data_IF_492613400531
#
_entry.id   IF_492613400531
#
_cell.length_a   1.000
_cell.length_b   1.000
_cell.length_c   1.000
_cell.angle_alpha   90.00
_cell.angle_beta   90.00
_cell.angle_gamma   90.00
#
_symmetry.space_group_name_H-M   'P 1'
#
loop_
_entity.id
_entity.type
_entity.pdbx_description
1 polymer ?
#
# COMPACT_ATOMS: atom_id res chain seq x y z
N UNK A 1 -18.52 46.11 -22.16
CA UNK A 1 -17.83 45.79 -22.80
C UNK A 1 -17.80 44.10 -22.82
N UNK A 2 -18.71 43.49 -23.72
CA UNK A 2 -19.50 42.47 -23.88
C UNK A 2 -18.09 41.63 -23.43
N UNK A 3 -18.30 40.60 -22.57
CA UNK A 3 -17.65 39.44 -22.41
C UNK A 3 -17.34 38.54 -23.78
N UNK A 4 -16.34 38.09 -24.29
CA UNK A 4 -16.44 37.01 -25.30
C UNK A 4 -17.04 35.49 -24.78
N UNK A 5 -17.49 35.20 -23.77
CA UNK A 5 -17.92 33.99 -22.91
C UNK A 5 -19.05 34.41 -22.99
N UNK A 6 -19.97 35.56 -22.35
CA UNK A 6 -21.20 35.59 -22.52
C UNK A 6 -21.44 35.35 -24.04
N UNK A 7 -21.29 35.99 -25.05
CA UNK A 7 -21.56 35.90 -26.13
C UNK A 7 -21.71 34.26 -27.07
N UNK A 8 -20.54 33.65 -26.44
CA UNK A 8 -20.26 32.11 -26.91
C UNK A 8 -21.15 31.39 -25.97
N UNK A 9 -21.95 31.74 -24.94
CA UNK A 9 -22.91 30.71 -24.52
C UNK A 9 -24.05 30.95 -24.72
N UNK A 10 -24.31 32.86 -25.41
CA UNK A 10 -25.91 32.58 -25.55
C UNK A 10 -25.48 32.06 -27.16
N UNK A 11 -25.08 32.22 -27.93
CA UNK A 11 -24.82 31.22 -28.99
C UNK A 11 -25.29 29.98 -29.03
N UNK A 12 -24.69 29.55 -27.85
CA UNK A 12 -24.83 27.93 -27.70
C UNK A 12 -26.49 27.70 -27.60
N UNK A 13 -27.25 28.43 -26.31
CA UNK A 13 -28.16 28.47 -26.08
C UNK A 13 -29.35 28.55 -27.68
N UNK A 14 -28.77 29.30 -28.19
CA UNK A 14 -29.54 29.39 -29.59
C UNK A 14 -29.50 28.05 -30.49
N UNK A 15 -28.57 27.36 -30.50
CA UNK A 15 -27.88 25.99 -31.33
C UNK A 15 -29.30 25.33 -30.55
N UNK A 16 -29.02 24.97 -29.20
CA UNK A 16 -29.67 24.06 -28.35
C UNK A 16 -30.66 24.00 -28.53
N UNK A 17 -31.80 25.55 -28.78
CA UNK A 17 -33.35 25.54 -29.30
C UNK A 17 -33.41 25.10 -30.45
N UNK A 18 -32.92 25.61 -31.55
CA UNK A 18 -32.98 24.95 -32.50
C UNK A 18 -32.84 23.31 -32.89
N UNK A 19 -32.17 23.27 -32.30
CA UNK A 19 -32.13 21.62 -32.19
C UNK A 19 -33.20 20.74 -31.36
N UNK A 20 -33.66 21.27 -30.03
CA UNK A 20 -35.13 21.04 -29.56
C UNK A 20 -35.82 21.25 -30.96
N UNK A 21 -36.12 22.21 -31.57
CA UNK A 21 -37.04 22.26 -32.20
C UNK A 21 -37.00 21.22 -33.79
N UNK A 22 -35.97 20.87 -33.96
CA UNK A 22 -35.91 20.21 -34.98
C UNK A 22 -36.37 18.48 -34.54
N UNK A 23 -36.03 17.95 -32.85
CA UNK A 23 -36.85 17.13 -32.27
C UNK A 23 -38.20 17.18 -32.37
N UNK A 24 -38.54 17.83 -31.86
CA UNK A 24 -39.97 18.52 -31.78
C UNK A 24 -40.75 18.05 -33.25
N UNK A 25 -40.03 18.62 -33.95
CA UNK A 25 -40.63 18.26 -35.72
C UNK A 25 -40.28 16.83 -36.03
N UNK A 26 -39.54 15.86 -35.40
CA UNK A 26 -39.33 14.91 -35.59
C UNK A 26 -40.16 13.88 -34.76
N UNK A 27 -40.50 14.61 -33.43
CA UNK A 27 -41.89 13.74 -32.65
C UNK A 27 -43.45 13.50 -33.20
N UNK A 28 -43.83 14.64 -34.28
CA UNK A 28 -44.58 14.95 -34.77
C UNK A 28 -44.81 13.37 -35.79
N UNK A 29 -44.03 13.21 -35.97
CA UNK A 29 -43.59 12.06 -37.51
C UNK A 29 -42.91 10.69 -36.87
N UNK A 30 -42.68 10.21 -35.81
CA UNK A 30 -41.72 9.20 -35.10
C UNK A 30 -42.68 8.14 -34.58
N UNK A 31 -42.19 6.98 -33.93
CA UNK A 31 -42.62 5.88 -33.33
C UNK A 31 -41.60 5.66 -31.77
N UNK A 32 -40.69 6.52 -31.94
CA UNK A 32 -40.33 6.57 -30.81
C UNK A 32 -40.08 7.64 -29.85
N UNK A 33 -41.33 7.95 -29.43
CA UNK A 33 -41.79 9.38 -28.81
C UNK A 33 -41.50 9.24 -27.66
N UNK A 34 -40.88 8.43 -26.75
CA UNK A 34 -40.55 8.18 -25.44
C UNK A 34 -39.52 8.65 -25.51
N UNK A 35 -38.40 8.57 -26.29
CA UNK A 35 -36.69 9.08 -26.83
C UNK A 35 -37.46 10.39 -26.76
N UNK A 36 -37.64 10.75 -28.05
CA UNK A 36 -37.78 12.40 -28.17
C UNK A 36 -38.20 12.98 -27.08
N UNK A 37 -39.27 12.60 -26.00
CA UNK A 37 -39.58 13.59 -24.85
C UNK A 37 -38.89 13.49 -23.83
N UNK A 38 -37.53 12.47 -23.50
CA UNK A 38 -36.41 12.51 -22.98
C UNK A 38 -35.84 13.44 -22.99
N UNK A 39 -35.22 13.28 -24.67
CA UNK A 39 -34.03 14.72 -25.69
C UNK A 39 -34.98 15.91 -25.41
N UNK A 40 -36.14 16.28 -25.58
CA UNK A 40 -36.21 17.36 -24.82
C UNK A 40 -36.35 17.91 -23.84
N UNK A 41 -36.73 17.12 -22.57
CA UNK A 41 -36.84 17.37 -21.55
C UNK A 41 -35.60 17.64 -20.77
N UNK A 42 -34.08 17.10 -21.84
CA UNK A 42 -32.75 16.95 -21.22
C UNK A 42 -32.48 18.57 -21.67
N UNK A 43 -32.65 18.82 -22.69
CA UNK A 43 -32.47 20.08 -23.64
C UNK A 43 -32.79 21.10 -22.58
N UNK A 44 -34.28 21.20 -22.50
CA UNK A 44 -34.42 22.13 -21.51
C UNK A 44 -34.45 22.45 -20.51
N UNK A 45 -33.28 21.43 -19.60
CA UNK A 45 -32.88 21.37 -18.27
C UNK A 45 -31.31 22.24 -18.92
N UNK A 46 -30.57 22.23 -19.85
CA UNK A 46 -29.46 22.68 -20.59
C UNK A 46 -30.38 23.98 -21.17
N UNK A 47 -30.53 24.16 -21.32
CA UNK A 47 -31.15 25.64 -22.11
C UNK A 47 -31.28 26.91 -20.59
N UNK A 48 -32.10 25.98 -19.76
CA UNK A 48 -32.39 26.45 -18.40
C UNK A 48 -31.17 27.11 -17.44
N UNK A 49 -30.17 25.93 -17.58
CA UNK A 49 -29.06 26.01 -16.82
C UNK A 49 -28.16 27.10 -17.29
N UNK A 50 -28.33 27.01 -18.77
CA UNK A 50 -27.14 28.20 -19.96
C UNK A 50 -27.46 29.38 -19.21
N UNK A 51 -29.21 29.28 -19.40
CA UNK A 51 -30.01 31.12 -19.68
C UNK A 51 -30.00 31.50 -18.13
N UNK A 52 -29.80 30.62 -16.46
CA UNK A 52 -29.15 30.94 -15.64
C UNK A 52 -28.13 31.80 -15.77
N UNK A 53 -26.77 30.99 -16.16
CA UNK A 53 -25.73 31.40 -16.00
C UNK A 53 -25.88 32.68 -16.86
N UNK A 54 -26.35 32.83 -17.95
CA UNK A 54 -26.01 34.29 -18.26
C UNK A 54 -26.89 35.67 -18.11
N UNK A 55 -27.78 35.07 -16.89
CA UNK A 55 -28.40 36.34 -16.22
C UNK A 55 -29.45 36.58 -17.53
N UNK A 56 -30.17 35.41 -18.02
CA UNK A 56 -31.29 36.04 -18.81
C UNK A 56 -32.36 35.66 -18.11
N UNK A 57 -33.25 37.07 -17.86
CA UNK A 57 -34.32 37.64 -16.79
C UNK A 57 -35.35 36.36 -17.00
N UNK A 58 -35.81 35.90 -16.20
CA UNK A 58 -36.82 34.24 -16.76
C UNK A 58 -38.11 35.34 -15.97
N UNK A 59 -37.75 36.55 -16.31
CA UNK A 59 -39.37 37.29 -16.64
C UNK A 59 -39.67 37.44 -18.33
N UNK A 60 -38.76 36.94 -19.33
CA UNK A 60 -39.25 36.94 -20.68
C UNK A 60 -39.15 35.81 -21.52
N UNK A 61 -39.77 35.03 -20.26
CA UNK A 61 -39.50 33.47 -20.84
C UNK A 61 -41.32 33.67 -21.92
N UNK A 62 -41.18 33.50 -22.97
CA UNK A 62 -42.41 33.46 -23.87
C UNK A 62 -43.53 32.13 -23.17
N UNK A 63 -44.65 32.81 -23.67
CA UNK A 63 -46.08 32.67 -22.99
C UNK A 63 -46.55 31.05 -23.23
N UNK A 64 -45.59 29.76 -22.92
CA UNK A 64 -45.62 28.49 -22.81
C UNK A 64 -44.80 27.79 -21.91
N UNK A 65 -43.99 29.00 -21.15
CA UNK A 65 -42.94 28.66 -20.49
C UNK A 65 -43.32 28.55 -18.97
N UNK A 66 -42.80 27.92 -17.94
CA UNK A 66 -43.60 27.60 -16.86
C UNK A 66 -43.37 28.14 -15.59
N UNK A 67 -44.05 29.40 -15.77
CA UNK A 67 -44.26 30.42 -14.89
C UNK A 67 -44.16 29.57 -13.38
N UNK A 68 -43.58 30.12 -12.40
CA UNK A 68 -43.60 29.82 -11.04
C UNK A 68 -45.05 29.60 -10.35
N UNK A 69 -45.72 28.40 -9.90
CA UNK A 69 -46.95 28.03 -9.05
C UNK A 69 -46.96 29.71 -8.36
N UNK A 70 -48.01 30.22 -8.82
CA UNK A 70 -48.33 31.10 -7.45
C UNK A 70 -49.16 30.91 -6.92
N UNK A 71 -49.63 29.84 -7.32
CA UNK A 71 -51.48 29.39 -6.40
C UNK A 71 -51.05 28.11 -6.11
N UNK A 72 -52.29 27.19 -5.20
CA UNK A 72 -52.09 26.12 -5.54
C UNK A 72 -53.61 25.92 -4.14
N UNK A 73 -54.67 25.38 -5.20
CA UNK A 73 -55.86 25.23 -4.33
C UNK A 73 -56.81 26.64 -4.10
N UNK A 74 -56.41 27.63 -4.96
CA UNK A 74 -56.97 29.06 -4.46
C UNK A 74 -56.29 30.04 -3.50
N UNK A 75 -55.02 29.20 -3.01
CA UNK A 75 -54.33 29.64 -1.77
C UNK A 75 -53.19 30.49 -2.46
N UNK A 76 -52.68 31.72 -2.15
CA UNK A 76 -51.51 32.29 -2.58
C UNK A 76 -50.19 31.33 -2.03
N UNK A 77 -49.66 30.56 -2.75
CA UNK A 77 -47.86 30.15 -2.21
C UNK A 77 -47.22 31.38 -1.89
N UNK A 78 -46.55 31.63 -0.70
CA UNK A 78 -45.71 32.72 -0.60
C UNK A 78 -44.69 32.01 -1.28
N UNK A 79 -43.79 32.92 -1.91
CA UNK A 79 -42.57 32.69 -2.39
C UNK A 79 -41.60 32.40 -1.61
N UNK A 80 -41.31 31.12 -1.46
CA UNK A 80 -40.15 30.80 -0.45
C UNK A 80 -39.06 31.70 -0.85
N UNK A 81 -38.78 32.73 -0.22
CA UNK A 81 -37.60 32.93 0.11
C UNK A 81 -36.58 31.75 0.14
N UNK A 82 -35.81 31.46 -0.59
CA UNK A 82 -34.93 30.43 0.27
C UNK A 82 -34.57 30.72 1.54
N UNK A 83 -35.56 29.37 2.12
CA UNK A 83 -35.10 29.01 3.62
C UNK A 83 -33.70 28.28 3.13
N UNK A 84 -32.61 29.02 3.58
CA UNK A 84 -31.14 28.30 3.35
C UNK A 84 -31.74 27.38 4.29
N UNK A 85 -31.84 25.90 4.00
CA UNK A 85 -31.30 25.05 4.20
C UNK A 85 -29.80 25.15 4.50
N UNK A 86 -29.82 25.43 5.50
CA UNK A 86 -28.30 25.28 5.48
C UNK A 86 -27.83 23.81 5.90
N UNK A 87 -27.01 23.26 4.14
CA UNK A 87 -26.49 22.30 4.29
C UNK A 87 -25.24 23.11 5.27
N UNK A 88 -24.85 22.43 6.59
CA UNK A 88 -24.02 22.46 7.40
C UNK A 88 -22.82 22.35 6.14
N UNK A 89 -21.65 22.98 6.32
CA UNK A 89 -20.97 23.34 5.28
C UNK A 89 -20.22 21.82 5.18
N UNK A 90 -19.65 21.41 4.10
CA UNK A 90 -18.90 20.47 4.14
C UNK A 90 -17.32 20.43 4.46
N UNK A 91 -17.16 21.99 5.08
CA UNK A 91 -15.84 22.02 6.53
C UNK A 91 -16.32 21.28 7.69
N UNK A 92 -17.46 20.80 8.24
CA UNK A 92 -17.90 20.27 9.27
C UNK A 92 -17.53 18.51 9.03
N UNK A 93 -17.69 17.84 7.95
CA UNK A 93 -17.77 16.56 7.57
C UNK A 93 -16.22 16.40 7.34
N UNK A 94 -15.40 17.38 6.99
CA UNK A 94 -13.41 17.31 6.63
C UNK A 94 -13.00 17.34 7.74
N UNK A 95 -13.69 18.19 9.29
CA UNK A 95 -13.52 18.41 10.31
C UNK A 95 -13.38 17.29 11.11
N UNK A 96 -14.34 16.47 11.01
CA UNK A 96 -15.16 14.76 11.71
C UNK A 96 -13.56 13.69 10.74
N UNK A 97 -13.98 13.63 10.20
CA UNK A 97 -12.84 12.99 9.03
C UNK A 97 -11.52 12.92 9.39
N UNK A 98 -10.81 14.37 9.87
CA UNK A 98 -9.35 14.56 9.74
C UNK A 98 -9.12 14.41 11.60
N UNK A 99 -10.27 14.77 12.44
CA UNK A 99 -10.19 14.02 13.79
C UNK A 99 -10.10 13.06 13.83
N UNK A 100 -11.10 12.11 13.29
CA UNK A 100 -10.72 10.35 13.55
C UNK A 100 -9.81 10.01 12.92
N UNK A 101 -8.85 10.27 11.94
CA UNK A 101 -7.58 9.76 11.28
C UNK A 101 -6.43 10.61 11.86
N UNK A 102 -6.48 11.86 12.73
CA UNK A 102 -5.57 12.27 13.81
C UNK A 102 -5.65 10.70 14.83
N UNK A 103 -6.94 10.84 15.40
CA UNK A 103 -6.88 10.09 16.75
C UNK A 103 -6.62 8.40 15.85
N UNK A 104 -6.48 8.01 15.18
CA UNK A 104 -5.71 6.77 14.37
C UNK A 104 -4.46 6.91 14.19
N UNK A 105 -3.76 8.36 13.96
CA UNK A 105 -2.72 8.37 13.75
C UNK A 105 -2.27 8.00 15.12
N UNK A 106 -2.50 8.50 16.47
CA UNK A 106 -2.20 8.64 17.60
C UNK A 106 -2.42 7.04 18.44
N UNK A 107 -3.30 6.63 17.87
CA UNK A 107 -3.34 4.95 18.34
C UNK A 107 -1.62 4.12 17.72
N UNK A 108 -1.90 4.17 16.48
CA UNK A 108 -0.71 3.87 15.74
C UNK A 108 0.59 4.14 16.41
N UNK A 109 1.17 5.29 16.68
CA UNK A 109 1.71 5.98 17.49
C UNK A 109 1.79 5.20 18.86
N UNK A 110 0.93 5.13 19.66
CA UNK A 110 1.21 3.93 20.68
C UNK A 110 1.40 3.16 20.91
N UNK A 111 0.46 2.17 19.64
CA UNK A 111 0.72 0.64 19.26
C UNK A 111 2.52 0.79 18.88
N UNK A 112 2.66 1.33 17.93
CA UNK A 112 3.86 1.16 17.51
C UNK A 112 5.22 1.26 17.81
N UNK A 113 5.47 1.34 19.46
CA UNK A 113 6.34 1.41 20.91
C UNK A 113 5.81 0.32 21.59
N UNK A 114 4.56 -0.26 21.54
CA UNK A 114 4.24 -1.18 22.19
C UNK A 114 4.55 -2.38 21.23
N UNK A 115 4.53 -2.66 20.06
CA UNK A 115 4.38 -3.82 19.51
C UNK A 115 5.65 -4.36 19.46
N UNK A 116 6.81 -4.31 19.37
CA UNK A 116 7.91 -5.08 20.18
C UNK A 116 7.99 -5.87 21.59
N UNK A 117 6.93 -5.19 22.36
CA UNK A 117 6.76 -5.93 23.84
C UNK A 117 5.59 -6.69 24.27
N UNK A 118 4.61 -6.91 23.37
CA UNK A 118 3.37 -7.23 23.38
C UNK A 118 3.72 -8.89 22.52
N UNK A 119 2.72 -10.12 22.82
CA UNK A 119 2.76 -10.82 21.91
C UNK A 119 1.80 -10.93 20.99
N UNK A 120 1.67 -11.69 19.66
CA UNK A 120 0.58 -11.56 18.68
C UNK A 120 -0.71 -11.83 18.72
N UNK A 121 -0.77 -12.76 19.51
CA UNK A 121 -2.26 -13.13 20.03
C UNK A 121 -3.32 -12.29 20.79
N UNK A 122 -1.88 -10.98 21.42
CA UNK A 122 -3.37 -10.34 22.22
C UNK A 122 -3.37 -8.95 21.61
N UNK A 123 -2.08 -8.93 20.36
CA UNK A 123 -2.20 -7.73 19.87
C UNK A 123 -4.16 -7.94 18.74
N UNK A 124 -3.91 -9.01 18.14
CA UNK A 124 -4.66 -9.21 17.29
C UNK A 124 -6.33 -9.78 18.09
N UNK A 125 -6.27 -9.65 19.36
CA UNK A 125 -7.32 -9.48 19.90
C UNK A 125 -8.01 -8.47 20.48
N UNK A 126 -6.89 -7.60 20.88
CA UNK A 126 -7.42 -5.91 21.21
C UNK A 126 -7.16 -4.73 20.62
N UNK A 127 -6.84 -5.26 19.78
CA UNK A 127 -6.49 -4.09 18.48
C UNK A 127 -7.27 -3.94 17.21
N UNK A 128 -8.23 -3.41 16.53
CA UNK A 128 -8.61 -3.58 15.29
C UNK A 128 -7.51 -3.39 13.82
N UNK A 129 -8.27 -4.41 13.01
CA UNK A 129 -7.33 -4.29 11.61
C UNK A 129 -6.62 -3.04 11.51
N UNK A 130 -7.83 -2.07 11.04
CA UNK A 130 -7.46 -0.45 10.71
C UNK A 130 -6.13 -0.07 11.49
N UNK A 131 -6.18 -0.10 12.77
CA UNK A 131 -4.88 0.24 13.54
C UNK A 131 -3.81 -0.39 13.26
N UNK A 132 -3.75 -1.34 13.25
CA UNK A 132 -2.47 -2.75 12.82
C UNK A 132 -1.96 -2.23 11.54
N UNK A 133 -2.70 -2.26 10.61
CA UNK A 133 -2.43 -1.85 9.25
C UNK A 133 -1.52 -0.33 9.16
N UNK A 134 -2.55 0.79 10.38
CA UNK A 134 -1.94 2.05 10.09
C UNK A 134 -0.37 1.81 11.04
N UNK A 135 -0.35 0.94 11.56
CA UNK A 135 1.15 0.13 12.36
C UNK A 135 1.77 0.36 11.62
N UNK A 136 1.39 -1.30 10.34
CA UNK A 136 2.54 -1.55 9.31
C UNK A 136 2.93 -0.60 7.96
N UNK A 137 1.70 0.62 8.04
CA UNK A 137 2.01 1.50 7.12
C UNK A 137 3.06 2.84 7.99
N UNK A 138 3.09 2.77 9.10
CA UNK A 138 4.21 3.74 9.80
C UNK A 138 5.28 3.26 9.59
N UNK A 139 5.70 1.68 10.00
CA UNK A 139 6.58 0.98 9.92
C UNK A 139 7.60 1.09 8.48
N UNK A 140 7.04 1.40 7.68
CA UNK A 140 7.26 1.43 6.23
C UNK A 140 6.59 0.28 5.26
N UNK A 141 5.77 -0.47 5.30
CA UNK A 141 5.46 -1.00 4.58
C UNK A 141 4.42 -1.09 3.54
N UNK A 142 4.19 -1.40 2.46
CA UNK A 142 2.92 -1.28 1.30
C UNK A 142 1.64 -2.27 1.94
N UNK A 143 1.17 -1.11 2.90
CA UNK A 143 -0.19 -0.95 3.40
C UNK A 143 -1.19 -0.42 2.93
N UNK A 144 -2.34 -1.28 2.02
CA UNK A 144 -3.09 -0.39 1.66
C UNK A 144 -4.51 -1.13 2.38
N UNK A 145 -5.56 -0.44 1.83
CA UNK A 145 -7.09 -0.79 2.21
C UNK A 145 -7.43 -2.66 1.79
N UNK A 146 -6.99 -2.93 1.13
CA UNK A 146 -6.83 -4.60 0.52
C UNK A 146 -5.48 -5.13 0.84
N UNK A 147 -4.55 -4.82 0.59
CA UNK A 147 -3.55 -5.40 1.35
C UNK A 147 -2.65 -4.80 2.45
N UNK A 148 -2.11 -6.31 3.32
CA UNK A 148 -2.55 -7.46 2.93
C UNK A 148 -3.71 -8.10 3.06
N UNK A 149 -4.37 -9.06 2.74
CA UNK A 149 -6.14 -9.18 2.60
C UNK A 149 -6.60 -9.62 4.06
N UNK A 150 -5.29 -10.55 5.16
CA UNK A 150 -5.20 -10.62 6.30
C UNK A 150 -4.55 -10.03 7.22
N UNK A 151 -5.03 -9.52 8.24
CA UNK A 151 -3.52 -9.25 10.12
C UNK A 151 -3.54 -10.57 10.29
N UNK A 152 -2.69 -11.45 10.17
CA UNK A 152 -2.00 -12.45 10.69
C UNK A 152 -0.59 -11.95 11.63
N UNK A 153 -0.29 -12.98 12.46
CA UNK A 153 0.95 -13.20 13.33
C UNK A 153 2.30 -13.09 12.47
N UNK A 154 1.88 -13.35 11.22
CA UNK A 154 3.02 -13.18 9.80
C UNK A 154 3.20 -12.09 9.81
N UNK A 155 2.21 -11.10 9.50
CA UNK A 155 2.03 -9.47 9.33
C UNK A 155 2.64 -9.23 10.33
N UNK A 156 2.11 -9.59 11.83
CA UNK A 156 3.01 -8.71 12.78
C UNK A 156 4.40 -8.93 12.96
N UNK A 157 4.74 -10.10 12.86
CA UNK A 157 6.53 -10.10 12.47
C UNK A 157 6.93 -9.61 11.56
N UNK A 158 5.94 -9.41 10.43
CA UNK A 158 7.15 -8.41 9.47
C UNK A 158 7.16 -7.10 9.85
N UNK A 159 5.93 -6.76 10.51
CA UNK A 159 5.94 -5.33 11.00
C UNK A 159 6.98 -5.37 11.99
N UNK A 160 6.87 -5.68 13.36
CA UNK A 160 8.39 -6.05 14.30
C UNK A 160 9.78 -5.83 13.54
N UNK A 161 9.96 -7.02 12.21
CA UNK A 161 11.50 -6.54 11.21
C UNK A 161 11.26 -5.12 11.21
N UNK A 162 10.54 -4.78 10.44
CA UNK A 162 10.07 -2.98 9.61
C UNK A 162 10.69 -1.98 10.77
N UNK A 163 9.91 -2.01 12.04
CA UNK A 163 10.54 -1.41 13.33
C UNK A 163 11.55 -1.71 13.36
N UNK A 164 12.45 -2.32 13.98
CA UNK A 164 13.89 -2.97 14.13
C UNK A 164 14.66 -2.22 12.94
N UNK A 165 14.32 -2.46 11.85
CA UNK A 165 15.19 -2.18 11.13
C UNK A 165 15.17 -0.49 10.61
N UNK A 166 13.69 0.16 11.10
CA UNK A 166 13.67 1.29 10.66
C UNK A 166 14.47 2.10 12.08
N UNK A 167 14.23 1.72 12.81
CA UNK A 167 14.86 1.76 14.32
C UNK A 167 16.51 1.59 14.19
N UNK A 168 17.12 0.72 13.83
CA UNK A 168 18.39 0.56 12.90
C UNK A 168 19.36 1.92 12.54
N UNK A 169 18.52 2.05 11.20
CA UNK A 169 18.46 2.97 10.83
C UNK A 169 19.03 4.59 11.11
N UNK A 170 17.86 4.97 12.21
CA UNK A 170 17.68 5.76 13.13
C UNK A 170 18.65 5.73 13.93
N UNK A 171 19.26 5.13 14.53
CA UNK A 171 20.26 4.84 15.65
C UNK A 171 21.69 4.80 14.71
N UNK A 172 21.90 4.68 13.13
CA UNK A 172 23.02 5.22 12.46
C UNK A 172 23.11 6.28 11.73
N UNK A 173 21.79 6.95 12.35
CA UNK A 173 21.98 8.45 11.56
C UNK A 173 22.02 9.13 12.72
N UNK A 174 21.98 8.86 14.22
CA UNK A 174 22.40 9.46 15.34
C UNK A 174 23.61 9.13 15.53
N UNK A 175 24.53 8.19 15.36
CA UNK A 175 25.66 7.60 15.22
C UNK A 175 26.18 6.56 14.69
N UNK A 176 26.93 6.93 13.02
CA UNK A 176 27.58 6.45 12.56
C UNK A 176 28.16 5.31 12.47
N UNK A 177 29.06 5.20 13.60
CA UNK A 177 29.94 4.29 14.49
C UNK A 177 29.14 2.83 15.21
N UNK A 178 27.37 2.96 14.93
CA UNK A 178 26.82 1.83 15.49
C UNK A 178 26.87 0.93 14.41
N UNK A 179 26.61 0.94 13.09
CA UNK A 179 26.55 0.05 11.86
C UNK A 179 28.01 -0.66 11.70
N UNK A 180 29.40 0.32 11.76
CA UNK A 180 30.41 -0.03 11.57
C UNK A 180 30.70 -0.68 13.02
N UNK A 181 29.93 -0.78 13.97
CA UNK A 181 30.75 -1.69 15.36
C UNK A 181 29.84 -2.92 15.10
N UNK A 182 28.93 -2.99 14.67
CA UNK A 182 27.59 -4.21 14.25
C UNK A 182 28.49 -5.14 13.13
N UNK A 183 28.93 -4.28 12.10
CA UNK A 183 29.92 -4.98 10.73
C UNK A 183 31.49 -5.13 11.50
N UNK A 184 32.19 -4.69 12.45
CA UNK A 184 33.04 -5.33 13.09
C UNK A 184 32.87 -6.26 13.80
N UNK A 185 32.02 -6.08 14.67
CA UNK A 185 31.87 -7.56 15.37
C UNK A 185 31.32 -8.74 14.57
N UNK A 186 30.44 -8.48 13.38
CA UNK A 186 30.05 -9.57 12.56
C UNK A 186 31.67 -10.10 11.81
N UNK A 187 31.98 -9.35 11.78
CA UNK A 187 33.50 -9.74 11.01
C UNK A 187 34.01 -10.45 11.71
N UNK A 188 34.05 -9.88 13.25
CA UNK A 188 35.34 -10.65 14.06
C UNK A 188 34.40 -12.02 14.16
N UNK A 189 33.52 -12.09 14.53
CA UNK A 189 32.77 -13.39 14.38
C UNK A 189 33.18 -14.54 13.76
N UNK A 190 32.91 -13.94 12.50
CA UNK A 190 33.36 -15.09 10.93
C UNK A 190 34.86 -15.45 11.09
N UNK A 191 36.29 -14.34 11.48
CA UNK A 191 37.37 -14.79 11.57
C UNK A 191 37.72 -15.85 12.80
N UNK A 192 36.83 -16.04 13.84
CA UNK A 192 36.99 -16.80 14.65
C UNK A 192 36.19 -17.92 14.34
N UNK A 193 35.15 -18.41 13.72
CA UNK A 193 34.53 -19.36 12.39
C UNK A 193 35.54 -19.59 11.88
N UNK A 194 36.50 -18.68 10.93
CA UNK A 194 37.12 -19.31 10.08
C UNK A 194 39.01 -20.24 10.91
N UNK A 195 38.99 -20.07 12.12
CA UNK A 195 40.18 -20.41 12.88
C UNK A 195 39.59 -21.39 13.31
N UNK A 196 38.45 -21.62 14.06
CA UNK A 196 37.42 -22.92 14.62
C UNK A 196 37.73 -23.94 13.16
N UNK A 197 37.39 -23.85 11.85
CA UNK A 197 37.65 -24.49 10.54
C UNK A 197 38.84 -24.90 10.30
N UNK A 198 39.95 -24.04 10.56
CA UNK A 198 41.61 -24.22 10.79
C UNK A 198 41.69 -25.38 11.32
N UNK A 199 41.84 -25.27 12.54
CA UNK A 199 41.72 -26.02 13.61
C UNK A 199 41.18 -27.25 13.27
N UNK A 200 39.58 -27.64 12.98
CA UNK A 200 39.38 -28.74 12.37
C UNK A 200 40.21 -29.40 11.32
N UNK A 201 40.37 -28.90 10.72
CA UNK A 201 40.85 -29.15 9.09
C UNK A 201 42.91 -29.63 9.80
N UNK A 202 43.34 -29.09 10.79
CA UNK A 202 44.14 -29.27 11.33
C UNK A 202 44.48 -30.99 12.17
N UNK A 203 43.55 -31.10 12.21
CA UNK A 203 42.78 -32.37 12.99
C UNK A 203 42.72 -33.06 12.37
N UNK A 204 41.43 -32.57 10.70
CA UNK A 204 40.98 -33.74 10.29
C UNK A 204 42.17 -34.22 9.02
N UNK A 205 42.54 -33.35 8.55
CA UNK A 205 43.92 -33.67 7.03
C UNK A 205 44.71 -35.18 7.55
N UNK A 206 45.67 -35.07 9.19
CA UNK A 206 46.00 -36.07 9.15
C UNK A 206 45.46 -37.37 9.98
N UNK A 207 44.46 -36.83 10.10
CA UNK A 207 43.36 -38.23 10.44
C UNK A 207 43.02 -38.81 9.45
N UNK A 208 42.70 -38.45 7.97
CA UNK A 208 42.20 -38.89 6.51
C UNK A 208 43.75 -39.95 6.36
N UNK A 209 44.89 -39.29 6.15
CA UNK A 209 45.78 -39.72 5.58
C UNK A 209 46.19 -40.87 6.26
N UNK A 210 46.15 -40.58 8.17
CA UNK A 210 46.34 -42.03 8.66
C UNK A 210 45.06 -42.98 8.25
N UNK A 211 43.71 -42.90 8.13
CA UNK A 211 42.87 -43.70 7.61
C UNK A 211 43.51 -44.38 6.21
N UNK A 212 43.86 -43.77 5.45
CA UNK A 212 44.47 -44.03 3.83
C UNK A 212 45.26 -44.75 3.74
N UNK A 213 46.31 -44.55 4.76
CA UNK A 213 47.22 -45.88 4.77
C UNK A 213 46.92 -47.08 5.68
N UNK A 214 46.06 -46.63 6.48
CA UNK A 214 45.47 -48.43 7.53
C UNK A 214 44.59 -48.90 6.25
N UNK A 215 43.78 -48.43 5.48
CA UNK A 215 43.10 -48.77 4.39
C UNK A 215 43.80 -49.44 3.73
N UNK A 216 45.03 -49.10 3.27
CA UNK A 216 45.96 -49.63 2.19
C UNK A 216 47.23 -50.70 2.37
N UNK A 217 46.73 -51.17 4.16
CA UNK A 217 47.53 -51.76 4.92
C UNK A 217 47.75 -53.20 4.58
N UNK A 218 48.94 -54.37 3.96
CA UNK A 218 48.90 -55.05 3.43
C UNK A 218 48.16 -56.44 4.78
N UNK A 219 47.68 -57.44 4.96
CA UNK A 219 47.30 -58.27 5.38
C UNK A 219 45.82 -58.33 6.21
N UNK A 220 45.11 -57.03 6.10
CA UNK A 220 43.89 -56.84 6.42
C UNK A 220 42.53 -58.07 5.87
N UNK A 221 41.92 -58.18 6.89
CA UNK A 221 40.80 -58.90 6.08
C UNK A 221 39.70 -57.88 5.60
N UNK A 222 39.09 -58.62 4.44
CA UNK A 222 37.76 -58.38 4.10
C UNK A 222 36.92 -57.26 5.31
N UNK A 223 36.73 -57.69 6.03
CA UNK A 223 36.30 -56.73 6.80
C UNK A 223 36.68 -56.01 7.38
N UNK A 224 37.94 -55.33 7.61
CA UNK A 224 39.09 -54.85 8.04
C UNK A 224 38.93 -53.50 6.64
N UNK A 225 39.09 -53.93 5.81
CA UNK A 225 39.60 -53.17 4.70
C UNK A 225 38.39 -52.16 4.31
N UNK A 226 36.77 -52.92 4.61
CA UNK A 226 35.60 -52.11 4.52
C UNK A 226 35.46 -51.15 5.55
N UNK A 227 35.72 -51.53 6.69
CA UNK A 227 35.55 -50.64 7.96
C UNK A 227 36.91 -49.55 7.72
N UNK A 228 37.91 -49.30 7.18
CA UNK A 228 38.78 -48.51 7.07
C UNK A 228 38.15 -47.73 6.18
N UNK A 229 37.52 -48.31 4.85
CA UNK A 229 37.20 -47.99 3.19
C UNK A 229 36.06 -46.55 3.89
N UNK A 230 34.94 -47.03 4.79
CA UNK A 230 34.21 -46.56 5.07
C UNK A 230 34.59 -44.84 6.20
N UNK A 231 35.73 -45.30 7.11
CA UNK A 231 36.28 -44.36 7.48
C UNK A 231 36.98 -43.35 6.88
N UNK A 232 38.23 -43.88 5.43
CA UNK A 232 38.16 -42.25 4.92
C UNK A 232 36.89 -41.85 3.95
N UNK A 233 36.09 -42.68 3.57
CA UNK A 233 35.28 -41.87 2.84
C UNK A 233 33.90 -40.82 3.96
N UNK A 234 34.34 -41.47 5.37
CA UNK A 234 33.91 -40.36 6.28
C UNK A 234 34.24 -38.78 6.73
N UNK A 235 35.79 -39.41 6.39
CA UNK A 235 36.97 -38.13 6.89
C UNK A 235 36.97 -37.16 5.23
N UNK A 236 36.68 -37.99 4.15
CA UNK A 236 36.92 -37.54 2.85
C UNK A 236 35.45 -36.38 3.13
N UNK A 237 34.22 -36.72 3.20
CA UNK A 237 33.25 -36.06 3.28
C UNK A 237 33.06 -34.97 4.13
N UNK A 238 33.69 -34.98 5.85
CA UNK A 238 33.58 -33.92 6.30
C UNK A 238 35.11 -32.91 6.03
N UNK A 239 35.77 -33.45 5.45
CA UNK A 239 36.95 -32.88 4.84
C UNK A 239 36.12 -31.81 3.51
N UNK A 240 35.48 -32.34 2.79
CA UNK A 240 34.35 -31.36 1.87
C UNK A 240 33.93 -30.15 2.34
N UNK A 241 32.95 -30.68 3.76
CA UNK A 241 31.94 -29.85 4.15
C UNK A 241 32.89 -28.78 5.10
N UNK A 242 33.95 -29.00 6.05
CA UNK A 242 34.91 -28.01 6.20
C UNK A 242 35.46 -26.88 5.24
N UNK A 243 35.35 -27.61 3.57
CA UNK A 243 35.98 -26.43 2.16
C UNK A 243 34.79 -26.18 2.05
N UNK A 244 33.59 -26.23 1.78
CA UNK A 244 32.60 -25.08 1.56
C UNK A 244 32.27 -24.76 2.86
N UNK A 245 32.41 -24.68 3.85
CA UNK A 245 32.09 -23.62 4.97
C UNK A 245 33.23 -22.81 4.92
N UNK A 246 34.47 -22.95 4.60
CA UNK A 246 35.49 -21.63 4.41
C UNK A 246 35.15 -21.12 3.88
N UNK A 247 34.79 -21.84 2.24
CA UNK A 247 34.58 -20.48 1.25
C UNK A 247 33.26 -19.71 1.25
N UNK A 248 32.16 -20.39 1.55
CA UNK A 248 30.94 -19.19 2.01
C UNK A 248 31.12 -18.22 2.82
N UNK A 249 32.14 -18.70 3.97
CA UNK A 249 32.40 -17.78 4.98
C UNK A 249 33.19 -16.59 4.97
N UNK A 250 34.36 -16.92 4.08
CA UNK A 250 35.60 -16.26 2.59
C UNK A 250 34.93 -15.14 2.22
N UNK A 251 33.58 -15.75 1.34
CA UNK A 251 32.87 -14.75 0.49
C UNK A 251 32.06 -13.24 1.12
N UNK A 252 31.64 -14.56 2.45
CA UNK A 252 30.64 -13.67 3.15
C UNK A 252 31.98 -11.91 3.84
N UNK A 253 32.56 -12.38 4.02
CA UNK A 253 33.70 -11.84 4.78
C UNK A 253 34.47 -10.49 3.48
N UNK A 254 34.59 -11.52 2.48
CA UNK A 254 34.79 -10.46 1.37
C UNK A 254 33.82 -9.52 1.04
N UNK A 255 32.48 -9.75 1.10
CA UNK A 255 31.20 -8.86 1.09
C UNK A 255 31.13 -7.57 1.87
N UNK A 256 31.59 -8.06 2.72
CA UNK A 256 31.77 -7.31 4.05
C UNK A 256 33.03 -6.46 4.38
N UNK A 257 34.00 -6.28 4.14
CA UNK A 257 35.41 -5.99 3.94
C UNK A 257 35.45 -4.97 2.25
N UNK A 258 34.81 -5.28 1.53
CA UNK A 258 34.44 -4.55 0.44
C UNK A 258 33.76 -3.17 -0.18
#
# INVERSE_FOLDING_TARGET
>A
MSHPQKTNIEAAIVSLKTAKADIEQYLAHSTTRTFCLRATSSLDKEINMLSALVGADLATAEPGGRKPLTHVLGRPVASTHAVGASLTPAEAVKTAEQAAVSELRAKAEELYQLLPSMENDALLDTYSEIELRAVGKKAGLPVTDTEPAKIDGNFLNTVREAIAETARIAAAADNPNVLAAEQAARIAEIKGLLEDIAAQKNVTYPAFNKAQSEANADGLTAAQKKAAKQKVDELAAKMDALHADEISLTEELKSMEG
#
